data_IF_500513838379
#
_entry.id   IF_500513838379
#
_cell.length_a   1.000
_cell.length_b   1.000
_cell.length_c   1.000
_cell.angle_alpha   90.00
_cell.angle_beta   90.00
_cell.angle_gamma   90.00
#
_symmetry.space_group_name_H-M   'P 1'
#
loop_
_entity.id
_entity.type
_entity.pdbx_description
1 polymer ?
#
# COMPACT_ATOMS: atom_id res chain seq x y z
N UNK A 1 -0.69 5.49 11.89
CA UNK A 1 -1.24 6.48 11.15
C UNK A 1 -2.58 5.45 10.54
N UNK A 2 -3.42 6.44 10.01
CA UNK A 2 -4.68 6.28 8.92
C UNK A 2 -5.08 7.08 8.02
N UNK A 3 -5.67 6.63 6.60
CA UNK A 3 -5.76 7.22 5.89
C UNK A 3 -7.60 7.30 5.66
N UNK A 4 -8.36 7.78 4.17
CA UNK A 4 -8.77 7.51 3.97
C UNK A 4 -8.55 7.07 2.41
N UNK A 5 -8.96 6.00 1.82
CA UNK A 5 -8.87 5.59 0.55
C UNK A 5 -9.10 6.45 -0.85
N UNK A 6 -8.87 6.43 -1.65
CA UNK A 6 -9.28 7.39 -2.95
C UNK A 6 -11.18 7.23 -3.36
N UNK A 7 -11.36 8.52 -2.99
CA UNK A 7 -12.93 8.22 -2.86
C UNK A 7 -13.34 8.21 -1.61
N UNK A 8 -13.21 7.72 -0.63
CA UNK A 8 -14.05 7.55 0.46
C UNK A 8 -13.69 9.03 1.39
N UNK A 9 -14.77 9.71 1.86
CA UNK A 9 -14.55 10.21 2.96
C UNK A 9 -14.07 11.95 2.67
N UNK A 10 -12.61 12.22 3.38
CA UNK A 10 -11.95 13.15 2.70
C UNK A 10 -10.99 13.13 1.39
N UNK A 11 -10.83 11.90 1.10
CA UNK A 11 -9.68 11.36 -0.22
C UNK A 11 -10.53 11.45 -1.61
N UNK A 12 -10.50 12.76 -2.21
CA UNK A 12 -11.93 13.02 -3.31
C UNK A 12 -11.50 11.13 -4.68
N UNK A 13 -12.77 12.05 -5.44
CA UNK A 13 -12.96 11.33 -6.65
C UNK A 13 -12.01 11.95 -7.14
N UNK A 14 -10.89 10.74 -8.49
CA UNK A 14 -10.05 11.35 -9.49
C UNK A 14 -10.93 12.15 -10.86
N UNK A 15 -10.76 12.91 -11.33
CA UNK A 15 -11.19 13.32 -12.21
C UNK A 15 -11.73 12.00 -13.60
N UNK A 16 -13.22 12.21 -13.85
CA UNK A 16 -13.89 10.94 -14.51
C UNK A 16 -13.42 9.83 -14.13
N UNK A 17 -14.17 9.40 -12.83
CA UNK A 17 -13.79 8.18 -12.12
C UNK A 17 -15.34 7.66 -11.90
N UNK A 18 -15.16 6.15 -12.32
CA UNK A 18 -16.72 5.35 -12.35
C UNK A 18 -16.47 4.30 -11.44
N UNK A 19 -15.15 3.51 -11.34
CA UNK A 19 -14.74 2.59 -10.15
C UNK A 19 -13.23 2.61 -10.34
N UNK A 20 -12.95 1.71 -9.15
CA UNK A 20 -11.45 1.56 -8.59
C UNK A 20 -11.39 0.26 -8.20
N UNK A 21 -10.08 -0.29 -8.62
CA UNK A 21 -9.39 -1.59 -8.50
C UNK A 21 -8.93 -1.41 -7.06
N UNK A 22 -8.80 -2.74 -6.23
CA UNK A 22 -8.40 -3.45 -5.04
C UNK A 22 -6.65 -2.79 -5.47
N UNK A 23 -5.76 -3.39 -6.53
CA UNK A 23 -4.57 -3.32 -6.86
C UNK A 23 -4.74 -1.48 -7.30
N UNK A 24 -5.38 -0.19 -7.30
CA UNK A 24 -5.02 0.85 -7.17
C UNK A 24 -5.03 1.10 -6.17
N UNK A 25 -5.72 0.83 -5.34
CA UNK A 25 -6.06 1.05 -3.89
C UNK A 25 -4.37 0.90 -3.41
N UNK A 26 -4.13 -0.10 -3.57
CA UNK A 26 -2.80 -0.58 -3.12
C UNK A 26 -1.70 -0.14 -3.62
N UNK A 27 -1.77 0.54 -5.09
CA UNK A 27 -0.61 1.52 -4.96
C UNK A 27 -0.84 2.63 -4.38
N UNK A 28 -2.23 3.25 -4.16
CA UNK A 28 -2.18 4.62 -3.58
C UNK A 28 -1.34 4.60 -2.14
N UNK A 29 -1.83 3.34 -1.51
CA UNK A 29 -1.06 2.73 -0.17
C UNK A 29 0.62 3.22 -0.19
N UNK A 30 0.55 2.16 -1.22
CA UNK A 30 2.28 1.87 -1.59
C UNK A 30 2.90 3.64 -1.63
N UNK A 31 2.31 4.27 -2.77
CA UNK A 31 2.83 5.76 -2.94
C UNK A 31 3.00 6.86 -1.78
N UNK A 32 1.81 6.53 -0.93
CA UNK A 32 1.41 7.09 0.16
C UNK A 32 2.52 6.53 1.29
N UNK A 33 3.37 5.25 1.81
CA UNK A 33 4.69 4.52 2.50
C UNK A 33 5.44 5.31 1.55
N UNK A 34 5.68 5.46 0.38
CA UNK A 34 7.02 6.21 -0.02
C UNK A 34 6.93 7.51 -0.15
N UNK A 35 6.51 8.46 -0.35
CA UNK A 35 5.93 9.68 0.06
C UNK A 35 6.30 10.46 1.40
N UNK A 36 6.15 9.24 2.44
CA UNK A 36 6.31 9.45 3.69
C UNK A 36 7.58 9.02 4.40
N UNK A 37 7.82 8.44 3.71
CA UNK A 37 9.40 7.34 4.00
C UNK A 37 8.85 6.92 5.23
N UNK A 38 7.73 6.22 5.18
CA UNK A 38 7.14 5.30 6.54
C UNK A 38 8.03 3.43 6.40
N UNK A 39 9.03 3.20 5.43
CA UNK A 39 9.28 2.03 5.15
C UNK A 39 10.07 1.67 6.24
N UNK A 40 10.36 0.51 7.23
CA UNK A 40 9.67 -0.65 7.07
C UNK A 40 8.09 -0.02 7.50
N UNK A 41 6.71 -0.77 7.02
CA UNK A 41 5.43 -0.73 7.53
C UNK A 41 4.59 -1.80 8.24
N UNK A 42 4.23 -2.05 8.97
CA UNK A 42 2.75 -2.84 9.23
C UNK A 42 1.44 -2.40 9.10
N UNK A 43 0.87 -2.80 8.04
CA UNK A 43 -0.86 -2.76 7.07
C UNK A 43 -1.26 -3.45 7.89
N UNK A 44 -2.61 -2.75 8.24
CA UNK A 44 -3.88 -3.14 8.92
C UNK A 44 -5.35 -3.08 8.29
N UNK A 45 -5.88 -3.54 8.50
CA UNK A 45 -7.24 -3.07 7.32
C UNK A 45 -8.53 -4.14 7.67
N UNK A 46 -9.53 -4.03 7.63
CA UNK A 46 -10.74 -4.82 7.67
C UNK A 46 -11.35 -4.63 6.63
N UNK A 47 -12.31 -5.73 5.98
CA UNK A 47 -13.13 -5.35 4.97
C UNK A 47 -12.81 -5.21 3.44
N UNK A 48 -12.99 -4.27 2.82
CA UNK A 48 -11.96 -3.95 1.82
C UNK A 48 -11.05 -3.49 1.70
N UNK A 49 -10.43 -2.99 3.40
CA UNK A 49 -9.19 -2.87 3.39
C UNK A 49 -8.41 -4.01 3.58
N UNK A 50 -8.71 -5.09 4.31
CA UNK A 50 -7.73 -6.22 3.73
C UNK A 50 -7.58 -6.71 2.62
N UNK A 51 -8.55 -6.78 1.41
CA UNK A 51 -8.15 -6.54 0.41
C UNK A 51 -7.22 -5.93 -0.82
N UNK A 52 -7.36 -4.57 0.13
CA UNK A 52 -6.11 -3.66 -0.02
C UNK A 52 -4.72 -3.96 0.23
N UNK A 53 -4.87 -4.84 1.43
CA UNK A 53 -3.26 -5.14 2.08
C UNK A 53 -2.72 -6.10 1.37
N UNK A 54 -3.81 -7.37 1.10
CA UNK A 54 -3.65 -8.07 0.37
C UNK A 54 -2.69 -7.98 -1.23
N UNK A 55 -3.73 -7.53 -1.94
CA UNK A 55 -2.80 -6.67 -3.03
C UNK A 55 -1.41 -6.15 -3.04
N UNK A 56 -1.30 -5.29 -1.74
CA UNK A 56 -0.12 -4.71 -1.49
C UNK A 56 1.17 -6.29 -1.11
N UNK A 57 0.69 -6.67 -0.39
CA UNK A 57 1.65 -7.83 -0.27
C UNK A 57 2.11 -8.18 -1.81
N UNK A 58 1.04 -8.87 -2.76
CA UNK A 58 1.24 -9.23 -4.00
C UNK A 58 2.71 -8.79 -4.57
N UNK A 59 2.23 -7.19 -4.81
CA UNK A 59 2.94 -6.35 -5.40
C UNK A 59 4.25 -6.43 -5.02
N UNK A 60 4.73 -6.18 -4.06
CA UNK A 60 5.53 -6.36 -3.09
C UNK A 60 6.28 -8.03 -2.99
N UNK A 61 5.96 -9.03 -3.17
CA UNK A 61 6.09 -9.86 -3.68
C UNK A 61 6.87 -10.27 -4.81
N UNK A 62 6.20 -9.58 -6.01
CA UNK A 62 6.34 -9.64 -7.36
C UNK A 62 7.49 -8.64 -7.45
N UNK A 63 7.86 -7.85 -6.51
CA UNK A 63 8.99 -7.02 -7.01
C UNK A 63 9.91 -7.27 -6.38
N UNK A 64 10.14 -7.89 -5.27
CA UNK A 64 11.31 -8.85 -5.01
C UNK A 64 11.71 -9.96 -5.54
N UNK A 65 10.67 -11.11 -5.89
CA UNK A 65 11.15 -11.36 -7.51
C UNK A 65 11.59 -11.14 -8.52
N UNK A 66 11.25 -10.17 -8.62
CA UNK A 66 11.81 -9.39 -9.84
C UNK A 66 12.99 -9.05 -9.85
N UNK A 67 13.70 -8.36 -8.54
CA UNK A 67 15.05 -8.11 -7.86
C UNK A 67 15.76 -9.05 -8.17
N UNK A 68 15.11 -10.43 -7.56
CA UNK A 68 16.31 -11.90 -7.50
C UNK A 68 16.73 -11.59 -9.11
N UNK A 69 15.69 -11.57 -9.75
CA UNK A 69 15.83 -11.91 -11.55
C UNK A 69 17.29 -10.77 -11.96
N UNK A 70 16.65 -9.60 -11.55
CA UNK A 70 17.58 -7.95 -12.79
C UNK A 70 18.80 -7.81 -11.92
N UNK A 71 19.46 -8.39 -11.04
CA UNK A 71 20.36 -7.85 -10.30
C UNK A 71 20.16 -6.20 -9.04
N UNK A 72 20.47 -6.56 -7.68
CA UNK A 72 19.97 -5.67 -6.85
C UNK A 72 20.00 -4.58 -7.03
N UNK A 73 19.00 -4.10 -7.13
CA UNK A 73 19.17 -1.76 -7.70
C UNK A 73 19.72 -1.80 -6.43
N UNK A 74 20.71 -0.81 -6.24
CA UNK A 74 21.55 0.25 -5.29
C UNK A 74 20.71 0.63 -4.81
N UNK A 75 20.10 0.50 -3.52
CA UNK A 75 18.34 1.76 -2.98
C UNK A 75 17.23 0.73 -2.42
N UNK A 76 17.25 -0.34 -2.83
CA UNK A 76 15.63 -1.27 -2.57
C UNK A 76 15.75 -2.09 -1.34
N UNK A 77 15.44 -1.31 0.17
CA UNK A 77 15.36 -2.18 0.84
C UNK A 77 14.09 -3.02 0.78
N UNK A 78 14.40 -4.50 0.97
CA UNK A 78 13.57 -5.30 0.86
C UNK A 78 12.19 -5.00 1.77
N UNK A 79 10.94 -5.50 1.66
CA UNK A 79 10.14 -4.46 2.12
C UNK A 79 9.62 -5.67 3.67
N UNK A 80 10.22 -6.38 3.91
CA UNK A 80 10.08 -7.39 4.71
C UNK A 80 11.70 -7.15 5.86
N UNK A 81 12.35 -5.95 6.29
CA UNK A 81 13.03 -5.86 7.66
C UNK A 81 12.20 -6.35 8.79
N UNK A 82 12.87 -6.61 9.94
CA UNK A 82 12.58 -7.11 11.23
C UNK A 82 11.33 -6.01 11.99
N UNK A 83 10.38 -6.53 12.36
CA UNK A 83 8.85 -5.45 12.79
C UNK A 83 9.26 -4.94 13.78
N UNK A 84 10.91 -4.33 14.26
CA UNK A 84 11.11 -3.75 15.42
C UNK A 84 11.08 -1.94 14.99
N UNK A 85 9.97 -1.17 14.69
CA UNK A 85 10.27 0.19 14.67
C UNK A 85 9.05 0.39 13.68
N UNK A 86 8.05 -0.33 12.90
CA UNK A 86 7.18 -0.31 11.87
C UNK A 86 5.93 0.13 12.15
N UNK A 87 5.80 1.38 11.21
CA UNK A 87 4.52 2.60 11.52
C UNK A 87 3.25 1.50 10.82
N UNK A 88 2.44 1.43 11.52
CA UNK A 88 1.06 1.19 11.63
C UNK A 88 0.05 1.82 10.78
N UNK A 89 -0.64 1.53 9.00
CA UNK A 89 -0.93 2.10 7.98
C UNK A 89 -2.28 1.45 7.96
N UNK A 90 -3.47 2.14 8.78
CA UNK A 90 -4.59 2.18 8.47
C UNK A 90 -4.78 2.41 7.10
N UNK A 91 -6.08 1.60 6.63
CA UNK A 91 -6.57 2.12 5.77
C UNK A 91 -8.58 2.46 6.04
N UNK A 92 -8.81 3.26 5.84
CA UNK A 92 -10.44 3.37 6.30
C UNK A 92 -11.51 3.80 5.33
N UNK A 93 -12.11 2.61 5.15
CA UNK A 93 -13.16 2.51 4.64
C UNK A 93 -14.78 3.49 5.03
N UNK A 94 -15.33 4.46 4.19
CA UNK A 94 -16.96 4.57 4.67
C UNK A 94 -17.39 3.31 3.78
N UNK A 95 -18.32 2.56 4.96
CA UNK A 95 -19.55 1.60 4.87
C UNK A 95 -19.64 1.95 3.43
N UNK A 96 -20.95 1.10 2.40
CA UNK A 96 -21.00 1.22 0.93
C UNK A 96 -22.28 2.38 1.11
#
# INVERSE_FOLDING_TARGET
MTYDRRGNSRSPRPPGWTATSSAEQAGDAAGLVEALGLAPVTVFGSSGGAIVRLWLLLDAWHLDRQSDRDEPRPGHAAPFGSPTGAVVLGAVGAGG
#
